data_IF_620091012901
#
_entry.id   IF_620091012901
#
_cell.length_a   1.000
_cell.length_b   1.000
_cell.length_c   1.000
_cell.angle_alpha   90.00
_cell.angle_beta   90.00
_cell.angle_gamma   90.00
#
_symmetry.space_group_name_H-M   'P 1'
#
loop_
_entity.id
_entity.type
_entity.pdbx_description
1 polymer ?
#
# COMPACT_ATOMS: atom_id res chain seq x y z
N UNK A 1 -23.95 -0.84 54.25
CA UNK A 1 -23.32 0.30 53.57
C UNK A 1 -23.06 -0.40 52.43
N UNK A 2 -23.41 0.02 51.05
CA UNK A 2 -22.67 -0.06 49.86
C UNK A 2 -21.68 0.05 49.47
N UNK A 3 -20.56 -0.40 48.75
CA UNK A 3 -19.92 0.66 47.45
C UNK A 3 -18.94 -0.87 46.90
N UNK A 4 -19.24 -0.86 45.26
CA UNK A 4 -18.52 -1.29 44.57
C UNK A 4 -18.07 -0.05 44.02
N UNK A 5 -16.60 -0.73 43.33
CA UNK A 5 -15.97 0.33 42.64
C UNK A 5 -15.37 -0.33 41.58
N UNK A 6 -15.94 -0.64 40.65
CA UNK A 6 -15.52 -1.11 39.26
C UNK A 6 -15.41 0.39 38.45
N UNK A 7 -13.66 0.07 37.62
CA UNK A 7 -13.22 0.97 36.53
C UNK A 7 -11.95 0.78 36.09
N UNK A 8 -12.45 -0.11 35.10
CA UNK A 8 -12.40 0.11 33.80
C UNK A 8 -11.41 0.11 32.57
N UNK A 9 -11.04 -0.90 32.32
CA UNK A 9 -10.31 -1.27 31.18
C UNK A 9 -10.68 -0.42 30.21
N UNK A 10 -10.46 0.84 29.45
CA UNK A 10 -10.55 1.62 28.17
C UNK A 10 -9.83 0.71 26.75
N UNK A 11 -10.49 -0.70 26.48
CA UNK A 11 -10.41 -1.04 25.85
C UNK A 11 -10.30 -0.41 24.24
N UNK A 12 -9.66 0.95 23.85
CA UNK A 12 -9.16 1.55 22.49
C UNK A 12 -9.66 0.51 21.63
N UNK A 13 -10.46 -0.54 21.40
CA UNK A 13 -10.30 -0.74 19.97
C UNK A 13 -10.61 0.01 18.97
N UNK A 14 -9.29 0.58 18.36
CA UNK A 14 -9.64 1.23 16.91
C UNK A 14 -10.25 0.59 15.92
N UNK A 15 -11.51 0.86 15.76
CA UNK A 15 -12.08 -0.10 14.74
C UNK A 15 -11.34 -0.15 13.28
N UNK A 16 -11.24 -0.84 13.11
CA UNK A 16 -10.08 -1.47 11.68
C UNK A 16 -11.04 -1.55 10.74
N UNK A 17 -11.83 -0.28 10.61
CA UNK A 17 -12.58 0.92 9.37
C UNK A 17 -12.09 -0.44 8.27
N UNK A 18 -12.81 -1.67 7.34
CA UNK A 18 -12.85 -2.72 6.90
C UNK A 18 -12.28 -1.53 5.48
N UNK A 19 -11.52 -2.09 5.01
CA UNK A 19 -10.72 -1.69 3.58
C UNK A 19 -11.76 -2.02 2.82
N UNK A 20 -12.58 -1.02 1.90
CA UNK A 20 -13.49 -0.93 0.90
C UNK A 20 -12.44 -1.12 -0.75
N UNK A 21 -12.56 -2.16 -1.13
CA UNK A 21 -12.02 -2.52 -2.26
C UNK A 21 -13.25 -2.05 -3.61
N UNK A 22 -12.69 -1.26 -4.37
CA UNK A 22 -13.75 -1.28 -5.98
C UNK A 22 -12.71 -1.67 -7.27
N UNK A 23 -13.47 -2.88 -8.22
CA UNK A 23 -12.83 -3.30 -9.04
C UNK A 23 -12.27 -2.19 -9.90
N UNK A 24 -11.11 -2.47 -10.90
CA UNK A 24 -10.32 -1.17 -11.78
C UNK A 24 -10.97 -1.43 -12.92
N UNK A 25 -11.70 -0.65 -13.71
CA UNK A 25 -11.97 -0.78 -15.19
C UNK A 25 -11.71 -1.80 -16.06
N UNK A 26 -10.20 -1.98 -15.64
CA UNK A 26 -9.83 -3.36 -16.21
C UNK A 26 -8.67 -3.74 -15.46
N UNK A 27 -8.62 -5.33 -15.03
CA UNK A 27 -7.20 -6.05 -14.15
C UNK A 27 -6.23 -5.08 -15.48
N UNK A 28 -5.18 -4.86 -14.36
CA UNK A 28 -3.81 -5.06 -14.72
C UNK A 28 -2.91 -6.45 -14.60
N UNK A 29 -2.31 -6.85 -15.90
CA UNK A 29 -1.46 -7.77 -15.67
C UNK A 29 0.42 -7.34 -16.02
N UNK A 30 0.84 -7.64 -14.41
CA UNK A 30 2.23 -7.22 -14.56
C UNK A 30 2.73 -8.79 -14.97
N UNK A 31 3.84 -8.76 -15.86
CA UNK A 31 4.87 -10.21 -16.41
C UNK A 31 5.04 -10.99 -15.04
N UNK A 32 4.82 -11.83 -14.78
CA UNK A 32 5.34 -13.05 -13.79
C UNK A 32 6.79 -12.75 -13.63
N UNK A 33 7.55 -13.13 -14.95
CA UNK A 33 8.97 -12.90 -15.17
C UNK A 33 9.52 -11.50 -14.72
N UNK A 34 9.36 -10.65 -14.46
CA UNK A 34 9.71 -8.91 -13.99
C UNK A 34 9.40 -8.98 -12.37
N UNK A 35 8.99 -10.20 -11.75
CA UNK A 35 9.05 -10.17 -10.27
C UNK A 35 9.53 -12.00 -9.65
N UNK A 36 10.46 -12.51 -10.97
CA UNK A 36 10.66 -13.33 -10.38
C UNK A 36 11.44 -13.95 -9.04
N UNK A 37 11.78 -12.94 -8.45
CA UNK A 37 12.62 -13.56 -6.74
C UNK A 37 11.49 -12.27 -5.93
N UNK A 38 11.70 -12.93 -4.64
CA UNK A 38 11.39 -11.96 -3.88
C UNK A 38 12.19 -10.53 -3.33
N UNK A 39 11.59 -9.40 -2.71
CA UNK A 39 12.61 -8.08 -2.89
C UNK A 39 12.28 -7.44 -4.09
N UNK A 40 11.91 -8.05 -5.10
CA UNK A 40 11.82 -7.31 -6.57
C UNK A 40 10.10 -6.83 -6.90
N UNK A 41 10.27 -5.61 -7.39
CA UNK A 41 8.93 -5.08 -7.22
C UNK A 41 8.48 -4.10 -9.05
N UNK A 42 7.43 -4.01 -9.04
CA UNK A 42 7.41 -3.62 -10.81
C UNK A 42 6.30 -2.41 -10.86
N UNK A 43 6.15 -1.25 -11.18
CA UNK A 43 5.54 -0.34 -11.68
C UNK A 43 4.74 -0.21 -12.58
N UNK A 44 3.19 0.12 -12.14
CA UNK A 44 1.99 -0.22 -13.24
C UNK A 44 1.25 1.17 -13.07
N UNK A 45 0.56 1.71 -14.55
CA UNK A 45 -0.71 2.12 -14.35
C UNK A 45 -1.63 1.43 -14.12
N UNK A 46 -3.00 1.85 -12.99
CA UNK A 46 -4.47 1.40 -13.00
C UNK A 46 -5.53 2.61 -13.64
N UNK A 47 -6.46 1.39 -14.05
CA UNK A 47 -7.38 2.68 -14.04
C UNK A 47 -9.16 2.25 -13.09
N UNK A 48 -9.60 3.45 -12.45
CA UNK A 48 -10.52 3.29 -11.84
C UNK A 48 -11.64 4.31 -12.17
N UNK A 49 -12.81 3.88 -11.77
CA UNK A 49 -13.80 5.10 -11.73
C UNK A 49 -14.39 5.46 -10.28
N UNK A 50 -14.56 7.36 -10.08
CA UNK A 50 -14.62 7.61 -9.03
C UNK A 50 -15.83 7.26 -8.63
N UNK A 51 -16.50 6.71 -6.95
CA UNK A 51 -17.27 6.27 -6.35
C UNK A 51 -18.64 7.76 -6.56
N UNK A 52 -19.85 7.41 -6.45
CA UNK A 52 -20.64 8.50 -6.07
C UNK A 52 -20.83 9.06 -4.99
N UNK A 53 -20.07 8.98 -4.30
CA UNK A 53 -19.39 9.68 -3.17
C UNK A 53 -18.28 10.79 -3.30
N UNK A 54 -17.72 10.95 -4.60
CA UNK A 54 -16.48 11.32 -5.16
C UNK A 54 -17.06 13.29 -5.69
N UNK A 55 -16.11 13.76 -5.57
CA UNK A 55 -16.31 15.55 -6.21
C UNK A 55 -17.58 15.30 -7.96
N UNK A 56 -16.66 14.39 -8.11
CA UNK A 56 -16.92 14.33 -9.63
C UNK A 56 -17.21 12.82 -9.83
N UNK A 57 -18.73 12.29 -9.55
CA UNK A 57 -18.94 10.73 -9.86
C UNK A 57 -18.75 10.11 -11.26
N UNK A 58 -17.88 9.24 -11.36
CA UNK A 58 -18.12 8.21 -12.30
C UNK A 58 -16.89 8.87 -13.28
N UNK A 59 -16.30 9.78 -12.73
CA UNK A 59 -15.10 10.33 -13.93
C UNK A 59 -13.93 8.85 -13.89
N UNK A 60 -12.99 8.95 -14.90
CA UNK A 60 -12.23 7.59 -15.52
C UNK A 60 -10.43 8.30 -14.29
N UNK A 61 -10.20 7.39 -13.20
CA UNK A 61 -8.80 8.18 -13.07
C UNK A 61 -7.81 7.40 -13.06
N UNK A 62 -6.61 7.74 -13.30
CA UNK A 62 -5.48 6.66 -13.75
C UNK A 62 -4.82 6.89 -12.21
N UNK A 63 -3.94 5.69 -11.82
CA UNK A 63 -3.54 5.30 -10.54
C UNK A 63 -2.55 4.88 -10.72
N UNK A 64 -1.31 5.48 -10.15
CA UNK A 64 -0.37 5.11 -10.02
C UNK A 64 0.21 4.08 -9.06
N UNK A 65 0.72 2.60 -9.46
CA UNK A 65 0.95 1.67 -8.83
C UNK A 65 2.32 0.87 -8.31
N UNK A 66 2.42 -0.20 -7.80
CA UNK A 66 3.49 -0.87 -7.52
C UNK A 66 3.35 -2.38 -7.10
N UNK A 67 3.48 -3.12 -7.85
CA UNK A 67 3.56 -4.55 -7.30
C UNK A 67 4.73 -4.78 -6.95
N UNK A 68 4.94 -6.12 -5.75
CA UNK A 68 6.41 -6.45 -5.30
C UNK A 68 5.57 -7.72 -4.57
N UNK A 69 6.78 -8.92 -5.17
CA UNK A 69 7.00 -9.81 -4.40
C UNK A 69 7.42 -10.16 -3.00
N UNK A 70 6.95 -10.48 -2.17
CA UNK A 70 6.99 -10.33 -0.99
C UNK A 70 7.42 -11.65 -0.54
N UNK A 71 7.24 -12.97 -0.77
CA UNK A 71 7.32 -14.10 -0.86
C UNK A 71 8.10 -15.15 -2.02
N UNK A 72 8.65 -16.19 -1.87
CA UNK A 72 8.62 -17.02 -2.57
C UNK A 72 7.44 -17.88 -3.09
N UNK A 73 7.02 -18.54 -4.14
CA UNK A 73 5.96 -19.33 -4.48
C UNK A 73 4.85 -18.15 -5.52
N UNK A 74 4.17 -18.62 -6.34
CA UNK A 74 3.57 -18.03 -7.18
C UNK A 74 1.63 -17.94 -6.81
N UNK A 75 1.72 -17.92 -5.42
CA UNK A 75 0.23 -17.76 -4.76
C UNK A 75 -0.23 -16.30 -4.87
N UNK A 76 -1.20 -15.67 -4.52
CA UNK A 76 -1.95 -14.63 -5.03
C UNK A 76 -1.16 -13.56 -3.67
N UNK A 77 -1.00 -13.87 -2.25
CA UNK A 77 -0.65 -13.34 -1.21
C UNK A 77 0.99 -13.56 -1.28
N UNK A 78 1.88 -14.15 -2.15
CA UNK A 78 2.99 -13.77 -2.32
C UNK A 78 3.17 -12.72 -2.84
N UNK A 79 2.68 -11.42 -3.25
CA UNK A 79 2.53 -10.68 -4.35
C UNK A 79 1.72 -9.13 -3.17
N UNK A 80 2.55 -8.30 -3.45
CA UNK A 80 1.27 -6.98 -2.91
C UNK A 80 1.47 -6.15 -3.67
N UNK A 81 0.42 -5.27 -3.35
CA UNK A 81 0.68 -4.12 -4.18
C UNK A 81 0.03 -2.97 -3.94
N UNK A 82 0.84 -2.05 -4.19
CA UNK A 82 0.26 -0.52 -3.38
C UNK A 82 -0.01 0.92 -4.40
N UNK A 83 -0.58 1.40 -4.46
CA UNK A 83 -0.67 2.74 -4.57
C UNK A 83 0.52 3.64 -4.64
N UNK A 84 1.52 3.92 -5.36
CA UNK A 84 2.44 4.49 -5.12
C UNK A 84 2.53 6.06 -4.79
N UNK A 85 1.27 6.56 -4.44
CA UNK A 85 1.31 8.38 -3.96
C UNK A 85 0.95 8.27 -2.38
N UNK A 86 1.74 8.94 -1.77
CA UNK A 86 1.88 9.56 -0.90
C UNK A 86 0.69 9.61 0.02
N UNK A 87 0.58 9.45 1.48
CA UNK A 87 -0.94 9.42 1.92
C UNK A 87 -0.52 10.91 2.47
N UNK A 88 0.59 11.68 2.85
CA UNK A 88 1.01 13.02 3.31
C UNK A 88 0.40 14.35 2.17
N UNK A 89 1.61 14.10 1.06
CA UNK A 89 1.40 15.55 -0.03
C UNK A 89 1.44 14.88 -1.41
N UNK A 90 0.66 13.84 -1.27
CA UNK A 90 0.68 13.16 -2.63
C UNK A 90 1.88 13.31 -3.95
N UNK A 91 3.19 13.27 -3.33
CA UNK A 91 3.96 12.97 -3.82
C UNK A 91 4.60 11.15 -4.13
N UNK A 92 4.48 10.97 -5.40
CA UNK A 92 5.20 9.55 -5.62
C UNK A 92 6.25 9.08 -5.18
N UNK A 93 6.30 7.56 -4.41
CA UNK A 93 6.96 7.02 -3.59
C UNK A 93 8.15 6.07 -4.65
N UNK A 94 9.14 6.13 -4.27
CA UNK A 94 10.07 5.23 -4.33
C UNK A 94 10.08 3.82 -3.93
N UNK A 95 11.01 2.89 -4.34
CA UNK A 95 11.04 1.96 -4.13
C UNK A 95 12.49 1.70 -3.88
N UNK A 96 12.86 1.09 -2.63
CA UNK A 96 14.24 1.16 -2.19
C UNK A 96 14.69 0.07 -1.87
N UNK A 97 15.41 -0.98 -3.10
CA UNK A 97 15.67 -2.12 -3.20
C UNK A 97 16.68 -2.34 -1.94
N UNK A 98 17.75 -1.86 -1.51
CA UNK A 98 18.58 -2.14 -0.76
C UNK A 98 18.83 -1.26 0.41
N UNK A 99 18.00 -1.60 1.29
CA UNK A 99 18.17 -0.84 2.79
C UNK A 99 18.96 0.23 3.39
N UNK A 100 20.22 0.05 2.64
CA UNK A 100 21.97 0.24 3.57
C UNK A 100 21.64 1.42 2.38
N UNK A 101 21.25 2.24 1.48
CA UNK A 101 21.18 3.12 0.82
C UNK A 101 20.10 4.09 1.12
N UNK A 102 19.46 3.50 2.23
CA UNK A 102 18.85 4.84 2.89
C UNK A 102 19.51 5.96 4.06
N UNK A 103 18.60 7.07 3.74
CA UNK A 103 19.60 8.02 4.20
C UNK A 103 19.79 7.45 6.34
N UNK A 104 21.14 7.99 6.58
CA UNK A 104 20.94 7.70 8.12
C UNK A 104 19.86 8.07 9.19
N UNK A 105 19.11 9.63 8.84
CA UNK A 105 18.31 9.99 9.82
C UNK A 105 16.79 9.59 9.20
N UNK A 106 16.49 8.70 8.09
CA UNK A 106 15.51 7.85 8.04
C UNK A 106 15.75 6.32 8.87
N UNK A 107 17.26 5.67 9.31
CA UNK A 107 17.71 4.78 9.43
C UNK A 107 17.34 5.29 11.25
N UNK A 108 17.48 6.01 12.11
CA UNK A 108 17.38 6.55 13.01
C UNK A 108 15.63 6.94 13.23
N UNK A 109 15.46 7.44 12.42
CA UNK A 109 13.39 7.71 12.89
C UNK A 109 12.93 6.26 12.92
N UNK A 110 12.85 5.30 12.01
CA UNK A 110 12.20 4.17 11.56
C UNK A 110 12.80 2.40 12.50
N UNK A 111 14.00 2.72 12.69
CA UNK A 111 14.66 1.90 13.14
C UNK A 111 15.64 0.82 11.86
N UNK A 112 16.67 -0.12 12.10
CA UNK A 112 17.11 -0.79 11.31
C UNK A 112 15.83 -1.19 10.64
N UNK A 113 16.09 -1.71 9.09
CA UNK A 113 15.33 -2.58 8.47
C UNK A 113 16.03 -3.37 7.50
N UNK A 114 15.69 -4.73 6.78
CA UNK A 114 16.64 -5.50 6.41
C UNK A 114 15.76 -6.02 4.97
N UNK A 115 14.52 -5.69 4.77
CA UNK A 115 13.36 -6.19 3.68
C UNK A 115 13.04 -4.55 2.78
N UNK A 116 13.60 -4.46 1.56
CA UNK A 116 12.89 -3.64 0.77
C UNK A 116 11.83 -2.66 1.35
N UNK A 117 11.88 -1.32 0.94
CA UNK A 117 10.73 -0.37 1.55
C UNK A 117 9.98 0.65 0.16
N UNK A 118 9.34 1.13 0.67
CA UNK A 118 9.14 2.22 0.05
C UNK A 118 9.16 3.88 0.40
N UNK A 119 9.76 4.54 0.37
CA UNK A 119 10.14 5.63 0.43
C UNK A 119 9.47 7.27 -0.35
N UNK A 120 9.02 7.86 0.13
CA UNK A 120 8.97 9.20 -0.38
C UNK A 120 9.76 10.14 0.20
N UNK A 121 10.13 10.63 -1.55
CA UNK A 121 11.49 11.82 -1.14
C UNK A 121 11.05 12.94 -0.83
N UNK A 122 9.72 13.23 -0.69
CA UNK A 122 9.69 14.85 0.04
C UNK A 122 9.59 15.09 1.01
N UNK A 123 9.30 13.92 2.21
CA UNK A 123 9.52 13.75 3.45
C UNK A 123 9.58 13.20 4.22
N UNK A 124 10.40 11.94 3.41
CA UNK A 124 10.86 10.81 4.34
C UNK A 124 9.71 9.69 4.94
N UNK A 125 8.55 9.94 4.50
CA UNK A 125 8.28 8.80 4.66
C UNK A 125 8.20 7.51 4.33
N UNK A 126 8.23 6.77 5.21
CA UNK A 126 9.00 5.07 5.22
C UNK A 126 7.66 4.33 4.98
N UNK A 127 7.60 3.56 4.30
CA UNK A 127 6.46 2.39 4.37
C UNK A 127 6.54 0.85 4.02
N UNK A 128 6.91 -0.08 4.39
CA UNK A 128 6.65 -1.72 4.36
C UNK A 128 6.91 -2.24 2.73
N UNK A 129 7.56 -2.55 2.23
CA UNK A 129 6.97 -3.62 1.06
C UNK A 129 6.11 -4.61 1.22
N UNK A 130 5.88 -5.16 2.45
CA UNK A 130 5.16 -6.32 2.90
C UNK A 130 3.35 -5.76 2.74
N UNK A 131 3.08 -4.95 2.86
CA UNK A 131 2.08 -4.06 2.84
C UNK A 131 1.75 -2.40 3.38
N UNK A 132 2.52 -1.89 2.09
CA UNK A 132 2.80 -0.53 2.21
C UNK A 132 2.16 -0.20 4.10
N UNK A 133 2.68 -0.68 4.85
CA UNK A 133 2.36 0.02 6.12
C UNK A 133 3.31 1.40 6.52
N UNK A 134 2.80 2.12 7.34
CA UNK A 134 3.73 3.65 7.38
C UNK A 134 4.66 2.53 8.64
N UNK A 135 5.96 2.54 8.85
CA UNK A 135 7.01 2.59 9.69
C UNK A 135 7.42 4.47 10.04
N UNK A 136 8.02 5.20 9.05
CA UNK A 136 7.55 6.55 9.50
C UNK A 136 7.33 7.68 8.87
N UNK A 137 8.09 8.94 9.04
CA UNK A 137 7.69 10.23 8.62
C UNK A 137 6.55 10.76 8.93
N UNK A 138 5.89 12.10 8.47
CA UNK A 138 4.63 12.53 8.69
C UNK A 138 3.55 12.09 8.16
N UNK A 139 3.63 11.14 6.88
CA UNK A 139 2.34 10.39 6.47
C UNK A 139 1.43 10.06 7.46
N UNK A 140 -0.04 10.22 7.63
CA UNK A 140 -0.80 9.78 8.68
C UNK A 140 -1.12 8.39 8.58
N UNK A 141 -0.77 7.60 7.60
CA UNK A 141 -1.53 6.26 7.03
C UNK A 141 -0.16 5.59 6.64
N UNK A 142 -0.40 4.23 5.87
CA UNK A 142 0.16 3.19 4.92
C UNK A 142 -0.27 3.83 3.95
N UNK A 143 0.62 3.42 2.50
CA UNK A 143 0.40 3.61 1.49
C UNK A 143 -1.55 2.82 1.14
N UNK A 144 -2.15 3.47 0.42
CA UNK A 144 -3.32 3.00 -0.08
C UNK A 144 -3.47 1.78 -0.88
N UNK A 145 -3.91 0.39 -0.89
CA UNK A 145 -3.40 -0.94 -1.87
C UNK A 145 -4.04 -1.39 -3.07
N UNK A 146 -4.18 -2.27 -3.87
CA UNK A 146 -4.16 -3.04 -4.66
C UNK A 146 -4.78 -4.25 -4.59
N UNK A 147 -5.54 -4.82 -4.69
CA UNK A 147 -5.85 -6.41 -4.74
C UNK A 147 -5.23 -7.21 -5.51
N UNK A 148 -4.12 -8.26 -5.61
CA UNK A 148 -3.80 -8.96 -5.81
C UNK A 148 -4.88 -9.73 -6.35
N UNK A 149 -5.66 -9.73 -7.80
CA UNK A 149 -6.97 -11.16 -7.42
C UNK A 149 -6.57 -12.37 -8.59
N UNK A 150 -5.49 -12.63 -9.23
CA UNK A 150 -5.27 -13.41 -9.80
C UNK A 150 -3.31 -13.93 -9.83
N UNK A 151 -2.82 -14.84 -9.65
CA UNK A 151 -1.81 -15.08 -10.32
C UNK A 151 -1.57 -16.39 -11.22
N UNK A 152 -1.43 -16.56 -12.46
CA UNK A 152 -0.91 -17.61 -13.34
C UNK A 152 0.45 -17.63 -13.52
N UNK A 153 0.90 -18.77 -14.54
CA UNK A 153 2.42 -19.11 -14.61
C UNK A 153 3.26 -18.05 -16.03
N UNK A 154 1.81 -16.76 -16.36
CA UNK A 154 2.91 -15.17 -16.81
C UNK A 154 2.68 -14.59 -16.15
N UNK A 155 1.58 -14.11 -15.69
CA UNK A 155 1.13 -12.76 -14.98
C UNK A 155 0.83 -12.78 -13.57
N UNK A 156 0.95 -11.77 -12.59
CA UNK A 156 -0.15 -11.20 -11.89
C UNK A 156 -0.93 -10.54 -12.39
N UNK A 157 -2.27 -10.88 -11.78
CA UNK A 157 -3.33 -9.77 -11.95
C UNK A 157 -3.47 -8.80 -10.61
N UNK A 158 -3.74 -7.70 -11.28
CA UNK A 158 -4.62 -6.57 -9.93
C UNK A 158 -5.62 -6.14 -10.70
N UNK A 159 -6.63 -6.40 -10.07
CA UNK A 159 -8.10 -6.35 -10.37
C UNK A 159 -8.99 -5.12 -9.34
N UNK A 160 -8.59 -5.03 -8.16
CA UNK A 160 -9.06 -3.84 -7.50
C UNK A 160 -8.06 -2.53 -6.63
N UNK A 161 -8.97 -1.97 -6.33
CA UNK A 161 -8.46 -0.67 -5.43
C UNK A 161 -8.85 -0.47 -4.25
N UNK A 162 -8.44 -0.24 -3.61
CA UNK A 162 -8.97 0.66 -2.32
C UNK A 162 -9.60 2.13 -2.66
N UNK A 163 -10.87 1.92 -1.73
CA UNK A 163 -12.11 3.03 -2.39
C UNK A 163 -11.42 4.39 -2.62
N UNK A 164 -10.84 4.38 -1.31
CA UNK A 164 -10.49 5.87 -0.42
C UNK A 164 -9.36 6.93 -1.86
N UNK A 165 -8.48 5.94 -3.05
CA UNK A 165 -7.88 6.17 -3.95
C UNK A 165 -8.70 6.51 -4.64
N UNK A 166 -9.92 6.77 -4.97
CA UNK A 166 -10.09 7.26 -6.08
C UNK A 166 -11.53 8.25 -5.64
N UNK A 167 -11.05 8.65 -4.41
CA UNK A 167 -11.42 9.92 -3.92
C UNK A 167 -10.89 11.02 -4.36
N UNK A 168 -9.59 10.98 -4.60
CA UNK A 168 -8.47 11.71 -4.99
C UNK A 168 -8.61 12.60 -6.26
N UNK A 169 -9.31 13.00 -7.12
CA UNK A 169 -10.13 13.65 -8.37
C UNK A 169 -9.60 15.58 -7.78
#
# INVERSE_FOLDING_TARGET
MLALIGAGRTLWAKGRQRLRYRPLTRPVLVPLASLATPGRARRFVAQGMSPPSAAIPGERLRINGMVARVAAGDDADCFKAVCVVCPHEQCDVDFVADPGELDPSVVEEIGEVRDPVYLCPCHNSTFTMAGGERLGGPAPRGLYLFRVTGVTGRHVEIGEVEEDVLLFS
#
